data_IF_778037506175
#
_entry.id   IF_778037506175
#
_cell.length_a   1.000
_cell.length_b   1.000
_cell.length_c   1.000
_cell.angle_alpha   90.00
_cell.angle_beta   90.00
_cell.angle_gamma   90.00
#
_symmetry.space_group_name_H-M   'P 1'
#
loop_
_entity.id
_entity.type
_entity.pdbx_description
1 polymer ?
#
# COMPACT_ATOMS: atom_id res chain seq x y z
N UNK A 1 61.28 42.83 29.02
CA UNK A 1 60.99 41.78 29.54
C UNK A 1 59.88 42.40 31.00
N UNK A 2 58.44 42.37 30.64
CA UNK A 2 57.81 40.91 30.09
C UNK A 2 56.48 41.71 29.45
N UNK A 3 55.92 41.37 28.76
CA UNK A 3 54.60 41.84 28.11
C UNK A 3 52.93 41.25 28.68
N UNK A 4 52.37 41.99 29.19
CA UNK A 4 50.97 41.56 29.51
C UNK A 4 49.65 41.31 28.64
N UNK A 5 49.96 39.84 28.52
CA UNK A 5 48.86 39.61 27.53
C UNK A 5 47.49 39.48 28.59
N UNK A 6 46.55 40.07 27.70
CA UNK A 6 45.09 39.86 28.41
C UNK A 6 44.65 39.40 27.76
N UNK A 7 43.93 38.11 27.93
CA UNK A 7 43.25 36.80 27.18
C UNK A 7 41.67 37.24 27.74
N UNK A 8 41.25 37.60 26.92
CA UNK A 8 39.46 38.08 27.23
C UNK A 8 38.67 36.52 27.18
N UNK A 9 38.48 35.70 28.15
CA UNK A 9 37.16 34.77 27.57
C UNK A 9 36.19 35.46 27.30
N UNK A 10 35.62 35.05 25.76
CA UNK A 10 34.42 35.22 25.43
C UNK A 10 33.48 34.05 26.27
N UNK A 11 32.66 34.08 26.98
CA UNK A 11 31.19 33.50 27.23
C UNK A 11 30.97 32.84 26.39
N UNK A 12 30.29 31.78 25.38
CA UNK A 12 29.90 31.14 24.60
C UNK A 12 29.00 30.95 25.38
N UNK A 13 27.54 31.24 25.57
CA UNK A 13 26.37 31.38 26.14
C UNK A 13 25.91 29.39 25.61
N UNK A 14 25.83 28.50 25.69
CA UNK A 14 25.17 27.59 24.97
C UNK A 14 23.74 27.61 25.34
N UNK A 15 23.10 28.45 24.31
CA UNK A 15 21.19 28.78 24.91
C UNK A 15 21.19 26.65 24.40
N UNK A 16 20.63 26.14 25.37
CA UNK A 16 20.09 24.64 24.92
C UNK A 16 18.97 25.27 24.95
N UNK A 17 18.64 24.87 23.06
CA UNK A 17 17.12 25.29 22.87
C UNK A 17 16.39 24.40 23.56
N UNK A 18 15.56 24.16 24.25
CA UNK A 18 14.39 23.33 24.94
C UNK A 18 13.92 22.48 23.56
N UNK A 19 14.38 20.82 23.32
CA UNK A 19 14.26 20.18 22.73
C UNK A 19 12.25 20.50 22.70
N UNK A 20 11.92 20.99 21.72
CA UNK A 20 10.53 21.32 21.85
C UNK A 20 9.39 20.39 21.24
N UNK A 21 9.07 19.49 22.27
CA UNK A 21 8.28 18.66 22.22
C UNK A 21 6.55 19.25 22.05
N UNK A 22 6.58 20.22 21.18
CA UNK A 22 5.36 20.46 20.72
C UNK A 22 5.21 19.89 19.65
N UNK A 23 3.76 19.10 19.72
CA UNK A 23 3.29 18.59 18.84
C UNK A 23 3.48 17.61 17.67
N UNK A 24 3.50 16.02 17.96
CA UNK A 24 3.21 15.71 16.48
C UNK A 24 1.73 16.24 15.85
N UNK A 25 1.82 16.92 15.15
CA UNK A 25 0.88 17.32 14.13
C UNK A 25 0.13 16.40 13.70
N UNK A 26 -1.01 15.62 14.14
CA UNK A 26 -1.58 14.53 12.84
C UNK A 26 -1.30 14.86 11.54
N UNK A 27 -0.85 13.93 10.86
CA UNK A 27 -0.57 14.24 9.62
C UNK A 27 -1.59 15.13 8.74
N UNK A 28 -0.89 15.94 8.20
CA UNK A 28 -2.18 16.80 7.23
C UNK A 28 -3.21 15.67 6.17
N UNK A 29 -3.77 15.76 5.94
CA UNK A 29 -4.98 14.84 4.70
C UNK A 29 -4.33 14.76 3.60
N UNK A 30 -3.15 15.63 3.33
CA UNK A 30 -2.42 15.97 2.22
C UNK A 30 -0.84 15.01 2.42
N UNK A 31 -0.49 14.81 3.58
CA UNK A 31 0.60 13.68 4.17
C UNK A 31 0.08 12.21 4.38
N UNK A 32 -1.41 12.56 4.79
CA UNK A 32 -2.38 11.16 4.59
C UNK A 32 -2.09 10.53 3.04
N UNK A 33 -2.41 11.25 2.53
CA UNK A 33 -2.75 10.73 1.11
C UNK A 33 -1.43 10.37 0.67
N UNK A 34 -0.24 11.10 0.97
CA UNK A 34 0.87 11.10 0.58
C UNK A 34 1.72 9.41 0.88
N UNK A 35 1.31 9.39 2.45
CA UNK A 35 1.69 8.20 2.90
C UNK A 35 1.01 6.75 2.45
N UNK A 36 -0.29 7.18 2.02
CA UNK A 36 -0.72 6.16 1.01
C UNK A 36 -0.37 5.79 0.22
N UNK A 37 0.09 7.33 -1.01
CA UNK A 37 0.70 6.31 -2.26
C UNK A 37 1.71 6.28 -2.00
N UNK A 38 2.86 6.34 -0.81
CA UNK A 38 4.29 6.22 -0.68
C UNK A 38 4.30 4.48 -0.28
N UNK A 39 3.06 3.91 -0.13
CA UNK A 39 3.07 2.50 0.35
C UNK A 39 2.72 1.65 -1.49
N UNK A 40 2.83 2.35 -2.90
CA UNK A 40 2.73 2.29 -3.94
C UNK A 40 4.35 1.94 -4.34
N UNK A 41 5.26 2.41 -2.94
CA UNK A 41 6.62 1.96 -3.13
C UNK A 41 7.35 0.68 -4.13
N UNK A 42 6.85 0.57 -5.18
CA UNK A 42 7.68 -0.79 -6.29
C UNK A 42 8.71 -1.20 -5.44
N UNK A 43 8.37 -2.71 -5.01
CA UNK A 43 9.21 -3.56 -4.64
C UNK A 43 9.77 -3.99 -5.84
N UNK A 44 11.30 -3.97 -6.33
CA UNK A 44 11.76 -4.48 -6.95
C UNK A 44 12.42 -5.64 -6.35
N UNK A 45 11.89 -6.88 -6.58
CA UNK A 45 12.35 -7.96 -6.44
C UNK A 45 12.95 -8.29 -8.18
N UNK A 46 14.27 -8.88 -8.24
CA UNK A 46 15.07 -9.37 -9.90
C UNK A 46 13.51 -10.13 -10.48
N UNK A 47 13.30 -9.00 -11.69
CA UNK A 47 12.00 -9.85 -12.59
C UNK A 47 10.63 -9.87 -12.28
N UNK A 48 10.14 -9.05 -11.57
CA UNK A 48 8.61 -9.15 -11.65
C UNK A 48 7.86 -8.79 -12.22
N UNK A 49 7.00 -9.78 -13.56
CA UNK A 49 6.46 -9.04 -14.54
C UNK A 49 4.85 -8.55 -14.57
N UNK A 50 4.29 -8.62 -13.20
CA UNK A 50 2.99 -8.12 -12.96
C UNK A 50 3.15 -7.45 -12.02
N UNK A 51 2.36 -6.31 -11.40
CA UNK A 51 2.37 -5.92 -9.86
C UNK A 51 0.81 -5.56 -9.64
N UNK A 52 -0.02 -6.01 -8.64
CA UNK A 52 -1.50 -5.70 -8.01
C UNK A 52 -1.20 -5.62 -6.41
N UNK A 53 -2.68 -4.95 -6.36
CA UNK A 53 -2.58 -4.82 -4.64
C UNK A 53 -3.44 -4.08 -4.54
N UNK A 54 -3.64 -4.38 -2.79
CA UNK A 54 -4.78 -2.84 -2.29
C UNK A 54 -4.30 -2.45 -1.50
N UNK A 55 -4.95 -1.35 -0.57
CA UNK A 55 -4.38 -0.49 0.56
C UNK A 55 -5.48 -0.37 1.12
N UNK A 56 -5.98 0.33 2.67
CA UNK A 56 -6.29 0.54 3.54
C UNK A 56 -6.05 1.69 4.10
N UNK A 57 -6.49 2.69 4.82
CA UNK A 57 -5.68 4.02 5.54
C UNK A 57 -7.10 3.83 6.80
N UNK A 58 -6.83 4.52 8.02
CA UNK A 58 -7.67 5.06 8.68
C UNK A 58 -7.68 6.66 9.19
N UNK A 59 -8.68 7.00 8.88
CA UNK A 59 -8.01 8.73 9.19
C UNK A 59 -8.12 8.94 10.36
N UNK A 60 -8.58 8.51 11.10
CA UNK A 60 -9.05 8.87 12.52
C UNK A 60 -7.86 8.26 13.53
N UNK A 61 -6.88 6.90 13.29
CA UNK A 61 -6.67 6.35 13.92
C UNK A 61 -4.80 5.99 13.42
N UNK A 62 -4.31 7.16 12.72
CA UNK A 62 -3.25 7.18 12.13
C UNK A 62 -2.49 5.90 11.96
N UNK A 63 -3.59 4.40 11.02
CA UNK A 63 -3.13 3.40 10.89
C UNK A 63 -3.11 3.36 9.46
N UNK A 64 -2.44 2.12 8.54
CA UNK A 64 -2.63 2.06 7.31
C UNK A 64 -2.11 0.70 7.34
N UNK A 65 -2.61 0.26 6.29
CA UNK A 65 -1.73 -1.24 6.13
C UNK A 65 -2.13 -1.39 4.30
N UNK A 66 -0.99 -2.03 3.90
CA UNK A 66 -0.47 -2.32 2.34
C UNK A 66 -0.37 -4.21 2.01
N UNK A 67 -1.21 -4.87 0.79
CA UNK A 67 -0.72 -5.97 -0.01
C UNK A 67 -0.26 -5.23 -1.18
N UNK A 68 0.77 -6.00 -1.63
CA UNK A 68 1.34 -6.52 -3.08
C UNK A 68 1.64 -7.32 -3.58
N UNK A 69 1.06 -7.87 -4.54
CA UNK A 69 1.06 -9.10 -5.02
C UNK A 69 1.82 -9.46 -6.25
N UNK A 70 2.84 -10.22 -6.24
CA UNK A 70 3.97 -10.27 -6.95
C UNK A 70 3.79 -11.35 -7.65
N UNK A 71 3.68 -11.56 -9.64
CA UNK A 71 3.58 -12.51 -10.06
C UNK A 71 5.07 -13.08 -10.51
N UNK A 72 5.45 -14.12 -9.73
CA UNK A 72 6.28 -15.36 -10.03
C UNK A 72 6.05 -16.46 -11.19
N UNK A 73 7.07 -16.29 -12.00
CA UNK A 73 7.17 -17.66 -12.97
C UNK A 73 8.02 -18.40 -12.58
N UNK A 74 7.82 -19.46 -11.96
CA UNK A 74 8.97 -21.43 -11.60
C UNK A 74 9.44 -21.48 -12.65
N UNK A 75 10.91 -20.58 -13.21
CA UNK A 75 11.18 -21.19 -14.53
C UNK A 75 11.78 -22.36 -14.30
N UNK A 76 12.18 -23.14 -12.72
CA UNK A 76 13.16 -24.03 -12.30
C UNK A 76 12.68 -25.51 -12.83
N UNK A 77 13.11 -26.41 -13.30
CA UNK A 77 12.98 -27.98 -13.81
C UNK A 77 11.34 -27.61 -14.61
N UNK A 78 10.88 -27.30 -15.29
CA UNK A 78 9.96 -27.10 -16.36
C UNK A 78 10.37 -27.62 -17.72
N UNK A 79 10.27 -28.55 -18.58
CA UNK A 79 11.19 -29.25 -19.22
C UNK A 79 10.40 -28.32 -20.71
N UNK A 80 11.52 -27.73 -21.75
CA UNK A 80 10.73 -26.81 -22.88
C UNK A 80 9.90 -26.80 -23.43
N UNK A 81 9.02 -25.86 -23.18
CA UNK A 81 7.81 -26.05 -24.00
C UNK A 81 6.28 -26.13 -23.52
N UNK A 82 6.65 -27.01 -22.25
CA UNK A 82 5.64 -26.41 -20.75
C UNK A 82 5.30 -25.11 -20.23
N UNK A 83 4.26 -24.61 -20.33
CA UNK A 83 3.88 -23.86 -19.45
C UNK A 83 3.95 -23.49 -17.94
N UNK A 84 5.25 -22.87 -17.72
CA UNK A 84 4.92 -23.19 -15.98
C UNK A 84 3.72 -22.42 -15.12
N UNK A 85 3.51 -22.87 -14.30
CA UNK A 85 1.99 -22.87 -13.27
C UNK A 85 2.62 -20.85 -12.85
N UNK A 86 2.22 -20.07 -12.43
CA UNK A 86 2.54 -18.90 -11.66
C UNK A 86 2.34 -18.69 -10.62
N UNK A 87 3.69 -18.65 -9.70
CA UNK A 87 3.39 -18.76 -8.26
C UNK A 87 3.40 -17.04 -8.01
N UNK A 88 1.87 -16.69 -7.21
CA UNK A 88 1.88 -15.99 -6.09
C UNK A 88 2.16 -15.52 -5.05
N UNK A 89 3.28 -14.17 -4.48
CA UNK A 89 3.33 -14.07 -4.00
C UNK A 89 3.33 -12.61 -3.39
N UNK A 90 2.48 -12.64 -2.04
CA UNK A 90 1.81 -11.47 -1.46
C UNK A 90 2.56 -10.98 -0.43
N UNK A 91 3.02 -9.48 -0.27
CA UNK A 91 3.51 -8.88 0.63
C UNK A 91 2.53 -7.84 1.43
N UNK A 92 2.47 -8.30 2.83
CA UNK A 92 1.86 -7.03 3.43
C UNK A 92 2.55 -5.95 3.83
N UNK A 93 2.06 -4.97 4.47
CA UNK A 93 3.04 -3.97 5.75
C UNK A 93 1.71 -3.49 6.21
N UNK A 94 2.43 -3.64 7.35
CA UNK A 94 1.11 -2.67 8.19
C UNK A 94 1.77 -1.32 8.99
N UNK A 95 1.00 -0.25 9.57
CA UNK A 95 1.91 0.54 10.11
C UNK A 95 1.23 1.23 10.93
N UNK A 96 1.23 1.70 12.24
CA UNK A 96 0.67 2.19 12.89
C UNK A 96 1.72 2.85 13.59
N UNK A 97 0.95 4.32 14.08
CA UNK A 97 1.82 5.86 14.26
C UNK A 97 2.99 5.07 15.72
N UNK A 98 3.80 5.15 16.08
CA UNK A 98 4.49 5.09 17.19
C UNK A 98 5.45 3.09 16.92
N UNK A 99 5.12 2.66 16.25
CA UNK A 99 4.85 1.43 16.27
C UNK A 99 6.49 0.86 14.86
N UNK A 100 6.99 0.02 14.88
CA UNK A 100 7.82 -0.43 13.76
C UNK A 100 6.69 -0.79 12.67
N UNK A 101 7.42 -0.60 11.15
CA UNK A 101 6.34 -1.51 10.59
C UNK A 101 6.60 -2.92 10.44
N UNK A 102 5.29 -3.49 9.97
CA UNK A 102 5.20 -5.12 10.51
C UNK A 102 5.28 -4.97 8.70
N UNK A 103 6.03 -6.81 8.59
CA UNK A 103 6.43 -6.89 7.27
C UNK A 103 5.57 -8.28 7.20
N UNK A 104 4.95 -8.99 6.35
CA UNK A 104 4.73 -10.15 6.30
C UNK A 104 3.82 -10.77 4.52
N UNK A 105 4.36 -12.10 4.60
CA UNK A 105 4.32 -12.66 3.41
C UNK A 105 3.61 -13.76 3.45
N UNK A 106 3.11 -14.25 2.02
CA UNK A 106 2.13 -15.05 1.53
C UNK A 106 2.01 -15.60 0.52
N UNK A 107 2.61 -16.87 0.10
CA UNK A 107 2.55 -17.48 -1.40
C UNK A 107 0.98 -18.46 -1.87
N UNK A 108 0.83 -18.47 -3.00
CA UNK A 108 -0.01 -19.18 -3.14
C UNK A 108 -0.01 -20.87 -3.49
N UNK A 109 1.40 -21.37 -2.89
CA UNK A 109 1.33 -22.83 -3.04
C UNK A 109 1.13 -22.97 -1.58
N UNK A 110 0.84 -22.43 -0.08
CA UNK A 110 1.01 -22.45 1.39
C UNK A 110 -0.47 -22.01 0.78
N UNK A 111 -1.05 -21.16 0.56
CA UNK A 111 -2.14 -20.24 0.63
C UNK A 111 -2.92 -20.70 -0.67
N UNK A 112 -4.07 -21.16 -0.36
CA UNK A 112 -4.86 -21.35 -1.92
C UNK A 112 -5.88 -20.22 -1.74
N UNK A 113 -6.39 -19.58 -0.52
CA UNK A 113 -6.75 -18.48 -0.62
C UNK A 113 -6.25 -16.81 -1.66
N UNK A 114 -4.98 -17.23 -1.52
CA UNK A 114 -4.45 -15.99 -2.19
C UNK A 114 -4.67 -16.07 -3.65
N UNK A 115 -4.63 -17.41 -4.42
CA UNK A 115 -5.03 -17.79 -5.88
C UNK A 115 -6.76 -17.58 -6.12
N UNK A 116 -7.69 -17.70 -5.06
CA UNK A 116 -9.16 -17.05 -5.30
C UNK A 116 -9.12 -15.71 -4.94
N UNK A 117 -8.48 -15.01 -4.41
CA UNK A 117 -8.40 -13.82 -4.37
C UNK A 117 -8.63 -12.66 -5.50
N UNK A 118 -7.04 -13.78 -6.43
CA UNK A 118 -6.83 -13.09 -7.46
C UNK A 118 -7.69 -13.26 -8.67
N UNK A 119 -8.98 -14.35 -8.58
CA UNK A 119 -9.98 -14.39 -9.56
C UNK A 119 -10.88 -13.32 -8.99
N UNK A 120 -11.10 -12.84 -7.61
CA UNK A 120 -11.93 -12.27 -7.61
C UNK A 120 -11.42 -10.78 -7.72
N UNK A 121 -10.46 -10.32 -8.20
CA UNK A 121 -9.93 -9.16 -8.19
C UNK A 121 -10.00 -8.96 -9.92
N UNK A 122 -10.01 -10.12 -10.61
CA UNK A 122 -10.04 -10.08 -11.87
C UNK A 122 -11.52 -9.88 -12.31
N UNK A 123 -12.52 -10.53 -11.35
CA UNK A 123 -13.95 -10.04 -11.61
C UNK A 123 -14.32 -8.82 -10.97
N UNK A 124 -13.42 -7.77 -10.52
CA UNK A 124 -14.24 -6.39 -9.81
C UNK A 124 -14.12 -5.62 -11.34
N UNK A 125 -15.55 -4.83 -11.24
CA UNK A 125 -16.03 -4.08 -12.70
C UNK A 125 -15.94 -2.63 -12.54
N UNK A 126 -14.41 -2.21 -13.04
CA UNK A 126 -14.81 -0.74 -13.40
C UNK A 126 -15.84 0.27 -12.32
N UNK A 127 -15.55 1.43 -11.60
CA UNK A 127 -16.42 2.32 -11.67
C UNK A 127 -16.92 3.49 -12.69
N UNK A 128 -18.58 2.77 -13.30
CA UNK A 128 -18.57 3.99 -14.17
C UNK A 128 -18.46 5.58 -13.65
N UNK A 129 -17.61 6.49 -14.69
CA UNK A 129 -17.57 7.96 -14.75
C UNK A 129 -18.86 8.45 -14.74
N UNK A 130 -19.39 9.50 -13.31
CA UNK A 130 -20.68 9.79 -13.79
C UNK A 130 -20.42 11.42 -13.66
N UNK A 131 -20.44 12.28 -14.66
CA UNK A 131 -20.11 13.49 -14.60
C UNK A 131 -21.49 14.35 -14.22
N UNK A 132 -21.39 15.15 -12.90
CA UNK A 132 -22.63 15.83 -12.40
C UNK A 132 -23.24 16.95 -13.70
N UNK A 133 -24.34 16.96 -13.41
CA UNK A 133 -25.11 17.86 -14.59
C UNK A 133 -25.84 16.88 -15.54
N UNK A 134 -25.18 16.22 -16.16
CA UNK A 134 -25.31 15.39 -17.22
C UNK A 134 -26.77 14.17 -17.05
N UNK A 135 -26.84 14.33 -15.83
CA UNK A 135 -27.94 13.59 -15.55
C UNK A 135 -28.49 14.18 -14.50
N UNK A 136 -30.07 13.61 -14.75
CA UNK A 136 -31.34 14.52 -14.06
C UNK A 136 -32.30 13.73 -13.82
N UNK A 137 -32.79 13.45 -12.27
CA UNK A 137 -32.61 14.30 -10.79
C UNK A 137 -30.87 13.70 -10.92
N UNK A 138 -30.13 15.00 -9.90
CA UNK A 138 -28.77 14.55 -9.84
C UNK A 138 -28.90 13.62 -8.87
N UNK A 139 -28.14 12.79 -9.30
CA UNK A 139 -27.40 11.54 -8.47
C UNK A 139 -25.98 12.00 -7.30
N UNK A 140 -26.33 11.64 -5.85
CA UNK A 140 -25.31 11.95 -5.53
C UNK A 140 -24.19 10.43 -4.60
N UNK A 141 -23.06 10.57 -4.63
CA UNK A 141 -22.34 9.17 -3.74
C UNK A 141 -23.03 8.67 -2.73
N UNK A 142 -22.87 7.86 -1.89
CA UNK A 142 -23.10 7.00 -0.58
C UNK A 142 -21.82 7.39 -0.41
N UNK A 143 -22.22 8.21 0.69
CA UNK A 143 -21.18 7.93 1.82
C UNK A 143 -21.26 7.15 3.30
N UNK A 144 -19.90 6.36 3.24
CA UNK A 144 -20.12 5.61 4.45
C UNK A 144 -19.15 6.40 5.39
N UNK A 145 -19.02 6.16 6.78
CA UNK A 145 -18.47 6.64 7.81
C UNK A 145 -17.52 5.99 9.05
N UNK A 146 -17.37 4.66 8.27
CA UNK A 146 -16.49 4.09 8.77
C UNK A 146 -15.15 4.36 8.92
N UNK A 147 -14.60 5.41 8.08
CA UNK A 147 -13.51 6.00 7.63
C UNK A 147 -12.78 5.68 6.93
N UNK A 148 -12.33 4.00 7.26
CA UNK A 148 -11.65 3.60 6.71
C UNK A 148 -11.62 3.71 4.75
N UNK A 149 -10.38 4.73 3.67
CA UNK A 149 -10.23 4.21 3.01
C UNK A 149 -9.77 3.38 2.05
N UNK A 150 -10.40 2.40 1.10
CA UNK A 150 -9.56 1.42 0.81
C UNK A 150 -9.55 2.08 -0.62
N UNK A 151 -7.85 1.46 -0.96
CA UNK A 151 -7.41 1.60 -2.52
C UNK A 151 -6.76 0.06 -3.21
N UNK A 152 -7.55 -0.12 -4.39
CA UNK A 152 -7.32 -1.25 -5.84
C UNK A 152 -6.54 -0.55 -6.27
N UNK A 153 -5.57 -1.65 -7.04
CA UNK A 153 -4.48 -0.97 -8.20
C UNK A 153 -3.61 -2.30 -9.08
N UNK A 154 -3.26 -2.10 -10.00
CA UNK A 154 -3.36 -2.91 -11.04
C UNK A 154 -2.02 -2.25 -11.95
N UNK A 155 -0.88 -2.78 -12.50
CA UNK A 155 -0.06 -2.12 -13.86
C UNK A 155 -0.62 -2.56 -14.85
N UNK A 156 -0.91 -3.80 -14.73
CA UNK A 156 -1.27 -4.85 -15.77
C UNK A 156 -2.84 -4.95 -16.64
N UNK A 157 -3.71 -3.75 -16.10
CA UNK A 157 -5.39 -3.67 -16.59
C UNK A 157 -5.03 -3.85 -18.39
N UNK A 158 -5.72 -4.35 -18.98
CA UNK A 158 -5.72 -4.79 -20.53
C UNK A 158 -7.06 -3.92 -20.81
N UNK A 159 -6.96 -3.03 -21.84
CA UNK A 159 -7.76 -1.87 -22.54
C UNK A 159 -8.53 -3.04 -23.57
N UNK A 160 -9.44 -2.47 -23.95
CA UNK A 160 -10.12 -3.10 -25.60
C UNK A 160 -8.95 -3.50 -26.84
N UNK A 161 -7.98 -2.99 -26.83
CA UNK A 161 -6.81 -2.84 -27.72
C UNK A 161 -5.80 -4.27 -27.35
N UNK A 162 -6.22 -4.48 -26.06
CA UNK A 162 -5.07 -5.57 -25.14
C UNK A 162 -3.77 -4.42 -24.76
N UNK A 163 -3.60 -3.12 -24.92
CA UNK A 163 -2.80 -2.36 -24.35
C UNK A 163 -2.70 -2.51 -23.13
N UNK A 164 -1.61 -2.45 -22.18
CA UNK A 164 -1.56 -2.00 -20.96
C UNK A 164 -1.90 -1.13 -19.96
N UNK A 165 -2.65 -0.80 -19.57
CA UNK A 165 -2.97 0.33 -18.30
C UNK A 165 -2.78 0.25 -17.50
N UNK A 166 -2.17 1.61 -16.72
CA UNK A 166 -2.51 1.39 -14.99
C UNK A 166 -3.99 1.81 -14.63
N UNK A 167 -4.56 0.95 -13.60
CA UNK A 167 -5.78 1.17 -12.91
C UNK A 167 -5.51 1.27 -11.22
N UNK A 168 -5.60 2.51 -10.95
CA UNK A 168 -6.05 2.69 -9.12
C UNK A 168 -7.51 3.02 -9.09
N UNK A 169 -8.18 2.44 -8.04
CA UNK A 169 -9.49 2.83 -7.99
C UNK A 169 -9.30 3.14 -6.43
N UNK A 170 -10.74 3.96 -5.84
CA UNK A 170 -10.72 4.32 -4.38
C UNK A 170 -12.04 4.20 -4.21
N UNK A 171 -11.89 3.99 -2.17
CA UNK A 171 -13.49 4.50 -2.35
C UNK A 171 -13.75 4.25 -0.55
N UNK A 172 -14.63 4.62 -0.10
CA UNK A 172 -14.54 3.99 1.91
C UNK A 172 -16.03 3.38 1.18
N UNK A 173 -16.57 3.13 0.46
CA UNK A 173 -18.32 2.34 0.50
C UNK A 173 -17.54 1.60 -1.10
N UNK A 174 -19.44 0.51 -0.86
CA UNK A 174 -19.45 -0.22 -2.06
C UNK A 174 -18.43 -1.19 -2.64
N UNK A 175 -18.06 -1.68 -3.53
CA UNK A 175 -17.51 -3.14 -3.61
C UNK A 175 -16.13 -2.93 -3.71
N UNK A 176 -15.31 -1.73 -3.88
CA UNK A 176 -14.15 -1.73 -3.87
C UNK A 176 -13.83 -1.58 -2.22
N UNK A 177 -14.54 -0.93 -1.25
CA UNK A 177 -14.14 -1.29 0.14
C UNK A 177 -14.63 -2.28 0.88
N UNK A 178 -15.78 -2.96 0.41
CA UNK A 178 -16.54 -4.53 0.67
C UNK A 178 -15.46 -5.68 0.31
N UNK A 179 -14.63 -5.46 -1.25
CA UNK A 179 -13.47 -6.34 -1.38
C UNK A 179 -12.47 -6.20 -0.57
N UNK A 180 -11.96 -4.89 -0.82
CA UNK A 180 -10.66 -4.54 0.57
C UNK A 180 -10.99 -5.60 1.85
N UNK A 181 -12.41 -5.21 2.65
CA UNK A 181 -12.33 -5.89 4.17
C UNK A 181 -12.34 -7.82 3.95
N UNK A 182 -12.83 -7.90 3.04
CA UNK A 182 -13.38 -9.86 2.71
C UNK A 182 -11.82 -10.19 2.10
N UNK A 183 -10.88 -9.83 1.51
CA UNK A 183 -9.69 -9.96 0.82
C UNK A 183 -8.30 -10.10 2.35
N UNK A 184 -8.77 -8.62 3.39
CA UNK A 184 -7.87 -8.61 4.30
C UNK A 184 -8.29 -9.69 5.29
N UNK A 185 -9.72 -10.04 5.57
CA UNK A 185 -10.16 -11.69 6.20
C UNK A 185 -9.54 -12.70 6.10
N UNK A 186 -9.66 -12.66 4.56
CA UNK A 186 -9.80 -14.12 3.56
C UNK A 186 -7.80 -14.43 3.68
N UNK A 187 -6.98 -13.79 3.93
CA UNK A 187 -5.89 -13.62 4.30
C UNK A 187 -5.49 -13.88 5.48
N UNK A 188 -5.99 -13.75 6.54
CA UNK A 188 -5.32 -13.42 7.91
C UNK A 188 -4.54 -14.69 8.63
N UNK A 189 -5.20 -16.19 8.50
CA UNK A 189 -4.46 -17.04 8.86
C UNK A 189 -3.26 -17.60 7.52
N UNK A 190 -2.87 -16.99 6.44
CA UNK A 190 -1.95 -16.96 5.84
C UNK A 190 -0.61 -16.48 5.69
N UNK A 191 -0.58 -15.25 6.68
CA UNK A 191 0.70 -14.72 6.93
C UNK A 191 2.03 -15.38 7.89
N UNK A 192 2.42 -15.04 6.80
CA UNK A 192 3.93 -15.58 7.66
C UNK A 192 5.16 -13.82 7.96
N UNK A 193 6.08 -13.92 8.66
CA UNK A 193 7.12 -13.25 9.25
C UNK A 193 7.90 -13.82 8.27
N UNK A 194 8.64 -15.18 7.74
CA UNK A 194 9.26 -15.78 6.75
C UNK A 194 8.99 -15.67 5.26
N UNK A 195 9.79 -15.01 4.63
CA UNK A 195 9.59 -14.65 3.19
C UNK A 195 9.95 -15.86 2.49
N UNK A 196 9.02 -16.22 1.18
CA UNK A 196 9.27 -17.50 0.80
C UNK A 196 10.44 -17.47 -0.09
N UNK A 197 11.46 -18.42 -0.30
CA UNK A 197 12.16 -18.88 -1.15
C UNK A 197 11.98 -19.02 -2.78
N UNK A 198 11.87 -18.42 -3.59
CA UNK A 198 11.38 -18.56 -4.76
C UNK A 198 12.95 -19.02 -5.31
#
# INVERSE_FOLDING_TARGET
MAFFSITVFASVLLSATPVDMQSQRAPTVRQRMLMASEADASFTLGRTTASLGWRWSHPFEDAAGSVSVFVVRTAEGAPPGQPTRPVFIARQVERVSGAPEAIRWADSDRCPSLLLLMHDFEALQPPSTMIPGLTWPPQFPVITLDGIGWTIWTRDAQQSDRSTAYVQMSSNAGEIAAWGRRSWEALSECWSEDQPSI
#
